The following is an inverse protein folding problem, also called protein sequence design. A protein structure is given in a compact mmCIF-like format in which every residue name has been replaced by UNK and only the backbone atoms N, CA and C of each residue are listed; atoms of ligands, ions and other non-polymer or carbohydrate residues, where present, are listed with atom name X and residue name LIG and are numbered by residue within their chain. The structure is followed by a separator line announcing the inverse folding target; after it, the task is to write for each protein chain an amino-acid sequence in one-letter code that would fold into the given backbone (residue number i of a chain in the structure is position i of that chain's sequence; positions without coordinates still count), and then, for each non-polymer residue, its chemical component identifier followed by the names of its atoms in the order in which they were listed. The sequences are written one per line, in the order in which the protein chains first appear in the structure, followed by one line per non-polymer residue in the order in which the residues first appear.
data_IF_748380642056
#
_entry.id   IF_748380642056
#
_cell.length_a   1.000
_cell.length_b   1.000
_cell.length_c   1.000
_cell.angle_alpha   90.00
_cell.angle_beta   90.00
_cell.angle_gamma   90.00
#
_symmetry.space_group_name_H-M   'P 1'
#
loop_
_entity.id
_entity.type
_entity.pdbx_description
1 polymer ?
#
# COMPACT_ATOMS: atom_id res chain seq x y z
N UNK A 1 8.01 22.10 23.26
CA UNK A 1 7.66 21.24 22.97
C UNK A 1 6.00 21.32 22.63
N UNK A 2 5.59 21.74 21.47
CA UNK A 2 3.99 21.98 21.38
C UNK A 2 3.22 20.40 20.91
N UNK A 3 2.36 19.92 22.03
CA UNK A 3 1.28 19.03 21.49
C UNK A 3 1.17 19.20 20.45
N UNK A 4 0.42 17.89 20.17
CA UNK A 4 -0.20 17.89 18.56
C UNK A 4 -1.86 17.77 19.09
N UNK A 5 -2.14 18.87 17.29
CA UNK A 5 -3.66 19.65 17.44
C UNK A 5 -3.45 21.14 18.77
N UNK A 6 -3.47 21.70 18.13
CA UNK A 6 -3.31 23.38 18.73
C UNK A 6 -5.08 23.55 18.50
N UNK A 7 -5.96 23.85 19.54
CA UNK A 7 -7.04 24.43 18.90
C UNK A 7 -7.41 25.43 18.70
N UNK A 8 -8.40 26.11 17.95
CA UNK A 8 -8.75 27.31 17.78
C UNK A 8 -10.16 27.57 18.87
N UNK A 9 -10.97 28.10 19.57
CA UNK A 9 -11.69 28.39 20.71
C UNK A 9 -12.88 29.09 20.07
N UNK A 10 -13.73 28.47 19.42
CA UNK A 10 -14.94 29.09 19.89
C UNK A 10 -16.59 28.14 20.25
N UNK A 11 -17.32 28.36 21.58
CA UNK A 11 -18.28 28.26 22.56
C UNK A 11 -19.27 27.26 22.69
N UNK A 12 -19.46 26.98 23.97
CA UNK A 12 -19.98 25.76 24.44
C UNK A 12 -22.03 26.01 24.20
N UNK A 13 -22.65 24.84 23.71
CA UNK A 13 -23.50 24.23 24.69
C UNK A 13 -23.94 23.11 23.74
N UNK A 14 -24.83 22.14 24.30
CA UNK A 14 -25.79 22.30 25.75
C UNK A 14 -25.67 21.02 26.29
N UNK A 15 -27.12 19.69 26.16
CA UNK A 15 -26.89 18.33 27.06
C UNK A 15 -28.17 18.01 25.94
N UNK A 16 -28.32 16.47 25.53
CA UNK A 16 -28.95 15.73 25.64
C UNK A 16 -28.55 14.29 25.85
N UNK A 17 -29.12 13.37 26.36
CA UNK A 17 -28.67 12.06 27.03
C UNK A 17 -29.17 10.84 26.57
N UNK A 18 -29.18 9.60 25.88
CA UNK A 18 -29.59 7.93 25.38
C UNK A 18 -28.58 7.42 25.50
N UNK A 19 -28.98 6.32 26.15
CA UNK A 19 -28.31 5.00 26.34
C UNK A 19 -28.77 3.69 26.32
N UNK A 20 -28.37 2.41 25.56
CA UNK A 20 -27.51 2.07 24.92
C UNK A 20 -27.73 0.55 24.46
N UNK A 21 -27.36 -0.13 23.14
CA UNK A 21 -26.50 -1.31 23.08
C UNK A 21 -24.71 -1.41 22.41
N UNK A 22 -24.08 -1.53 23.61
CA UNK A 22 -22.67 -2.35 22.94
C UNK A 22 -22.05 -1.98 21.71
N UNK A 23 -21.16 -0.88 21.33
CA UNK A 23 -20.11 -1.12 20.78
C UNK A 23 -18.79 -2.24 21.46
N UNK A 24 -18.69 -2.88 21.55
CA UNK A 24 -17.55 -3.76 21.31
C UNK A 24 -16.10 -3.55 20.19
N UNK A 25 -15.47 -2.25 20.11
CA UNK A 25 -14.40 -1.98 19.71
C UNK A 25 -13.50 -1.56 20.63
N UNK A 26 -12.68 -2.56 20.68
CA UNK A 26 -11.23 -2.14 21.82
C UNK A 26 -10.37 -3.21 22.01
N UNK A 27 -9.31 -3.01 21.27
CA UNK A 27 -8.12 -3.71 20.55
C UNK A 27 -6.74 -2.19 20.33
N UNK A 28 -7.80 -1.31 20.83
CA UNK A 28 -7.13 -0.09 21.24
C UNK A 28 -6.04 0.50 19.88
N UNK A 29 -6.91 1.38 19.19
CA UNK A 29 -5.93 2.27 18.94
C UNK A 29 -6.88 3.66 19.44
N UNK A 30 -6.39 4.52 20.51
CA UNK A 30 -7.85 5.23 20.81
C UNK A 30 -7.43 6.63 20.32
N UNK A 31 -8.93 7.58 20.29
CA UNK A 31 -8.86 8.93 19.95
C UNK A 31 -7.67 9.33 20.18
N UNK A 32 -6.86 10.22 19.54
CA UNK A 32 -5.66 10.86 20.23
C UNK A 32 -5.59 12.41 21.38
N UNK A 33 -6.14 11.76 22.64
CA UNK A 33 -6.45 12.81 23.13
C UNK A 33 -5.08 12.53 24.54
N UNK A 34 -4.13 13.34 24.28
CA UNK A 34 -3.14 13.35 25.40
C UNK A 34 -2.93 12.08 25.79
N UNK A 35 -1.49 11.28 25.17
CA UNK A 35 -1.17 10.49 25.88
C UNK A 35 0.48 10.71 26.46
N UNK A 36 1.11 10.25 27.82
CA UNK A 36 2.14 10.63 27.69
C UNK A 36 3.07 10.06 26.78
N UNK A 37 4.68 10.61 27.13
CA UNK A 37 5.64 9.36 25.93
C UNK A 37 5.57 7.97 25.80
N UNK A 38 5.41 7.81 24.30
CA UNK A 38 4.97 6.48 24.17
C UNK A 38 6.28 5.71 23.64
N UNK A 39 6.40 4.60 24.33
CA UNK A 39 7.37 3.72 25.05
C UNK A 39 8.08 3.01 23.05
N UNK A 40 9.18 3.22 23.21
CA UNK A 40 9.67 2.13 22.25
C UNK A 40 9.07 1.40 21.72
N UNK A 41 9.10 0.97 20.11
CA UNK A 41 8.73 -0.32 19.77
C UNK A 41 7.08 -0.18 19.48
N UNK A 42 6.34 0.68 20.37
CA UNK A 42 5.06 0.87 20.31
C UNK A 42 4.17 1.07 19.21
N UNK A 43 3.21 1.07 19.10
CA UNK A 43 2.48 1.24 17.83
C UNK A 43 1.45 2.78 18.22
N UNK A 44 1.83 4.09 17.86
CA UNK A 44 1.06 5.24 17.58
C UNK A 44 -0.52 5.05 16.43
N UNK A 45 -1.31 5.78 16.39
CA UNK A 45 -2.44 5.74 15.22
C UNK A 45 -2.55 7.65 15.63
N UNK A 46 -3.34 7.51 14.10
CA UNK A 46 -3.91 9.03 14.13
C UNK A 46 -4.50 8.58 12.88
N UNK A 47 -5.00 10.55 12.57
CA UNK A 47 -5.76 10.90 10.91
C UNK A 47 -5.06 11.87 11.12
N UNK A 48 -4.96 12.32 9.72
CA UNK A 48 -4.86 13.97 8.81
C UNK A 48 -5.79 13.92 8.36
N UNK A 49 -6.27 15.33 8.05
CA UNK A 49 -7.83 15.51 7.16
C UNK A 49 -7.28 16.28 5.77
N UNK A 50 -7.35 15.81 4.79
CA UNK A 50 -6.57 16.29 3.39
C UNK A 50 -8.06 16.13 2.28
N UNK A 51 -7.93 17.10 1.65
CA UNK A 51 -9.35 17.22 0.71
C UNK A 51 -9.54 16.19 -0.14
N UNK A 52 -10.94 16.00 -0.51
CA UNK A 52 -11.14 14.80 -1.36
C UNK A 52 -10.33 15.84 -2.87
N UNK A 53 -10.53 16.62 -3.49
CA UNK A 53 -10.12 17.05 -4.81
C UNK A 53 -8.93 18.20 -4.05
N UNK A 54 -7.41 17.55 -4.55
CA UNK A 54 -6.39 18.36 -4.32
C UNK A 54 -6.24 19.46 -5.31
N UNK A 55 -6.86 19.90 -6.29
CA UNK A 55 -6.97 20.76 -6.88
C UNK A 55 -7.85 21.91 -6.54
N UNK A 56 -8.90 21.31 -5.53
CA UNK A 56 -9.59 22.08 -4.90
C UNK A 56 -9.76 22.41 -3.30
N UNK A 57 -8.48 22.56 -2.58
CA UNK A 57 -8.21 22.28 -1.24
C UNK A 57 -9.02 23.08 -0.04
N UNK A 58 -10.05 23.93 -0.94
CA UNK A 58 -11.06 24.44 0.32
C UNK A 58 -12.28 23.73 -0.07
N UNK A 59 -12.53 22.49 -0.51
CA UNK A 59 -14.25 21.86 -0.47
C UNK A 59 -14.05 20.45 0.40
N UNK A 60 -14.86 19.59 0.05
CA UNK A 60 -15.00 18.55 0.65
C UNK A 60 -13.18 18.09 1.63
N UNK A 61 -13.91 17.20 2.50
CA UNK A 61 -12.43 16.34 3.18
C UNK A 61 -12.94 15.07 3.85
N UNK A 62 -12.13 13.85 3.48
CA UNK A 62 -11.50 12.80 4.19
C UNK A 62 -10.84 13.12 5.10
N UNK A 63 -10.66 12.04 6.21
CA UNK A 63 -9.67 11.92 7.29
C UNK A 63 -8.89 10.44 6.60
N UNK A 64 -6.99 10.34 6.79
CA UNK A 64 -6.63 9.32 6.14
C UNK A 64 -5.96 8.71 7.84
N UNK A 65 -6.41 8.04 7.72
CA UNK A 65 -5.77 7.15 9.17
C UNK A 65 -4.21 6.60 8.88
N UNK A 66 -3.78 6.76 10.06
CA UNK A 66 -1.89 6.61 9.65
C UNK A 66 -1.89 5.76 11.34
N UNK A 67 -1.09 4.45 11.14
CA UNK A 67 -0.16 4.03 12.01
C UNK A 67 1.59 4.29 12.16
N UNK A 68 2.17 4.43 13.22
CA UNK A 68 3.52 4.66 13.29
C UNK A 68 4.07 3.68 14.27
N UNK A 69 4.89 2.81 14.06
CA UNK A 69 5.57 1.62 15.08
C UNK A 69 7.08 2.48 15.50
N UNK A 70 6.93 2.78 16.34
CA UNK A 70 8.45 3.93 16.94
C UNK A 70 9.33 2.53 16.90
N UNK A 71 10.71 3.53 16.76
CA UNK A 71 12.22 3.15 16.31
C UNK A 71 12.11 2.18 17.57
N UNK A 72 12.71 0.87 18.00
CA UNK A 72 13.18 0.56 19.23
C UNK A 72 14.19 1.25 19.94
N UNK A 73 15.38 1.64 19.55
CA UNK A 73 16.46 2.79 19.48
C UNK A 73 15.48 4.06 18.78
N UNK A 74 14.89 4.84 20.26
CA UNK A 74 14.76 6.11 19.69
C UNK A 74 16.34 6.99 19.42
N UNK A 75 17.14 6.66 20.54
CA UNK A 75 18.69 7.73 20.54
C UNK A 75 19.29 7.51 19.62
N UNK A 76 19.09 6.34 18.62
CA UNK A 76 20.19 6.14 17.42
C UNK A 76 19.02 6.26 16.26
N UNK A 77 17.53 6.98 16.12
CA UNK A 77 16.47 6.90 15.08
C UNK A 77 17.13 7.48 13.99
N UNK A 78 17.16 6.92 12.74
CA UNK A 78 17.83 7.53 11.15
C UNK A 78 16.52 8.25 10.87
N UNK A 79 15.42 8.10 10.95
CA UNK A 79 14.09 8.86 10.67
C UNK A 79 12.62 7.92 10.31
N UNK A 80 11.90 8.34 9.54
CA UNK A 80 10.74 7.59 9.10
C UNK A 80 10.95 6.81 7.73
N UNK A 81 10.43 5.82 8.04
CA UNK A 81 10.00 4.68 6.74
C UNK A 81 8.95 4.27 6.63
N UNK A 82 8.61 4.90 5.10
CA UNK A 82 6.85 4.58 5.19
C UNK A 82 7.26 3.03 4.36
N UNK A 83 6.29 2.02 5.20
CA UNK A 83 6.75 0.81 4.49
C UNK A 83 4.83 1.08 3.69
N UNK A 84 4.78 0.70 2.26
CA UNK A 84 3.77 0.54 1.53
C UNK A 84 3.13 -0.71 0.97
N UNK A 85 2.38 -2.21 1.61
CA UNK A 85 2.33 -3.03 1.29
C UNK A 85 1.83 -3.58 0.36
N UNK A 86 1.20 -3.01 -0.55
CA UNK A 86 0.63 -2.87 -1.90
C UNK A 86 -1.27 -2.97 -2.07
N UNK A 87 -1.96 -4.05 -2.73
CA UNK A 87 -2.74 -4.19 -2.95
C UNK A 87 -3.02 -4.02 -4.55
N UNK A 88 -4.23 -3.08 -4.86
CA UNK A 88 -4.88 -1.73 -4.36
C UNK A 88 -5.51 -2.53 -3.51
N UNK A 89 -5.88 -1.32 -2.41
CA UNK A 89 -7.31 -1.70 -1.58
C UNK A 89 -5.97 -2.43 -0.08
N UNK A 90 -4.81 -2.38 -0.12
CA UNK A 90 -4.16 -2.83 1.24
C UNK A 90 -4.06 -1.65 1.86
N UNK A 91 -4.61 -2.40 3.56
CA UNK A 91 -4.98 -1.30 4.76
C UNK A 91 -3.45 -1.45 5.32
N UNK A 92 -2.78 -0.71 5.51
CA UNK A 92 -1.31 -0.30 5.70
C UNK A 92 -1.40 0.09 7.04
N UNK A 93 -1.94 1.21 7.74
CA UNK A 93 -2.53 0.53 9.34
C UNK A 93 -3.04 -0.55 9.91
N UNK A 94 -2.90 -1.95 9.24
CA UNK A 94 -3.54 -3.06 9.47
C UNK A 94 -1.99 -3.87 9.69
N UNK A 95 -1.30 -3.35 8.42
CA UNK A 95 0.30 -4.23 8.57
C UNK A 95 0.81 -3.77 9.50
N UNK A 96 0.86 -1.97 10.05
CA UNK A 96 1.43 -1.92 11.57
C UNK A 96 1.09 -2.76 12.54
N UNK A 97 -0.08 -2.70 12.50
CA UNK A 97 -0.66 -3.73 13.89
C UNK A 97 -0.91 -4.79 13.73
N UNK A 98 -0.72 -5.64 12.53
CA UNK A 98 -0.63 -7.24 12.09
C UNK A 98 1.21 -7.96 12.57
N UNK A 99 2.10 -6.81 12.99
CA UNK A 99 3.20 -7.37 12.36
C UNK A 99 3.80 -6.72 10.77
N UNK A 100 4.98 -6.11 10.64
CA UNK A 100 5.63 -5.94 9.22
C UNK A 100 6.58 -6.73 9.26
N UNK A 101 6.81 -7.01 8.01
CA UNK A 101 7.86 -7.70 7.71
C UNK A 101 9.10 -7.03 7.56
N UNK A 102 9.63 -6.33 8.59
CA UNK A 102 11.03 -6.08 7.87
C UNK A 102 12.45 -6.28 9.28
N UNK A 103 13.53 -6.70 8.44
CA UNK A 103 14.49 -6.77 9.89
C UNK A 103 14.43 -5.88 11.32
N UNK A 104 14.81 -6.96 12.13
CA UNK A 104 15.07 -6.12 13.26
C UNK A 104 16.23 -4.63 13.09
N UNK A 105 17.30 -4.38 12.25
CA UNK A 105 17.45 -3.45 12.04
C UNK A 105 16.73 -2.57 11.84
N UNK A 106 16.13 -2.60 10.44
CA UNK A 106 15.06 -1.45 10.28
C UNK A 106 14.08 -1.13 11.47
N UNK A 107 13.65 -1.95 12.39
CA UNK A 107 12.58 -1.88 12.99
C UNK A 107 13.37 -1.22 14.46
N UNK A 108 14.56 -1.21 14.78
CA UNK A 108 15.53 -0.72 15.40
C UNK A 108 15.81 0.61 15.51
N UNK A 109 15.65 0.96 13.59
CA UNK A 109 16.58 2.38 13.66
C UNK A 109 15.42 3.46 13.01
N UNK A 110 14.36 2.98 12.01
CA UNK A 110 13.43 3.79 11.94
C UNK A 110 12.37 3.71 12.71
N UNK A 111 11.32 4.78 12.97
CA UNK A 111 10.03 4.74 12.90
C UNK A 111 9.19 4.26 11.45
N UNK A 112 8.43 3.33 11.62
CA UNK A 112 7.89 2.64 10.68
C UNK A 112 6.42 3.22 10.38
N UNK A 113 6.29 3.69 9.26
CA UNK A 113 4.96 4.43 9.32
C UNK A 113 4.22 3.28 7.98
N UNK A 114 3.20 3.80 8.50
CA UNK A 114 2.10 3.29 7.42
C UNK A 114 0.90 3.96 7.39
N UNK A 115 -0.49 3.85 5.76
CA UNK A 115 -1.37 4.43 6.24
C UNK A 115 -2.41 3.89 5.39
N UNK A 116 -3.76 3.75 5.74
CA UNK A 116 -4.93 3.51 4.33
C UNK A 116 -4.84 4.67 3.46
N UNK A 117 -4.90 4.16 2.25
CA UNK A 117 -4.96 5.40 1.12
C UNK A 117 -6.17 5.72 0.92
N UNK A 118 -7.16 6.82 0.02
CA UNK A 118 -8.08 7.24 0.33
C UNK A 118 -8.71 6.35 -0.20
N UNK A 119 -9.90 5.89 0.35
CA UNK A 119 -11.23 5.08 -0.78
C UNK A 119 -10.43 3.59 0.40
N UNK A 120 -9.47 2.87 1.35
CA UNK A 120 -9.38 2.23 1.55
C UNK A 120 -9.49 1.64 2.90
N UNK A 121 -9.91 0.72 3.42
CA UNK A 121 -9.79 0.62 5.32
C UNK A 121 -10.47 1.69 6.04
N UNK A 122 -9.42 2.23 7.01
CA UNK A 122 -10.02 3.16 7.73
C UNK A 122 -10.22 5.06 7.09
N UNK A 123 -9.61 4.99 5.94
CA UNK A 123 -9.47 6.21 5.32
C UNK A 123 -10.81 6.33 3.95
N UNK A 124 -12.35 6.70 4.63
CA UNK A 124 -13.65 6.70 3.77
C UNK A 124 -13.67 5.46 2.68
N UNK A 125 -13.32 4.17 2.98
CA UNK A 125 -12.86 3.48 2.08
C UNK A 125 -14.38 3.19 0.86
N UNK A 126 -14.06 2.63 -0.37
CA UNK A 126 -14.86 2.57 -1.02
C UNK A 126 -15.79 1.61 -1.06
N UNK A 127 -17.16 2.29 -0.89
CA UNK A 127 -18.88 0.96 -0.72
C UNK A 127 -19.27 1.18 -2.35
N UNK A 128 -19.60 -0.30 -2.12
CA UNK A 128 -20.32 -0.18 -3.45
C UNK A 128 -21.47 -1.66 -2.63
N UNK A 129 -22.49 -2.04 -3.09
CA UNK A 129 -23.45 -2.95 -2.93
C UNK A 129 -22.89 -4.23 -2.80
N UNK A 130 -23.25 -5.18 -1.53
CA UNK A 130 -22.24 -6.20 -1.52
C UNK A 130 -22.60 -7.32 -2.46
N UNK A 131 -23.76 -7.78 -2.58
CA UNK A 131 -24.39 -8.66 -3.42
C UNK A 131 -24.04 -8.47 -5.10
N UNK A 132 -24.06 -7.24 -5.94
CA UNK A 132 -23.20 -7.11 -7.11
C UNK A 132 -21.90 -7.17 -7.16
N UNK A 133 -21.20 -7.14 -5.94
CA UNK A 133 -20.07 -7.14 -5.67
C UNK A 133 -19.46 -9.25 -5.90
N UNK A 134 -20.14 -9.40 -5.04
CA UNK A 134 -20.34 -10.52 -5.01
C UNK A 134 -20.58 -11.51 -6.13
N UNK A 135 -21.71 -11.06 -6.91
CA UNK A 135 -22.35 -11.82 -7.95
C UNK A 135 -20.93 -11.65 -9.26
N UNK A 136 -19.96 -11.59 -8.95
CA UNK A 136 -18.40 -12.06 -9.92
C UNK A 136 -18.69 -12.61 -10.72
N UNK A 137 -18.37 -12.05 -11.77
CA UNK A 137 -18.71 -12.73 -13.46
C UNK A 137 -17.45 -13.48 -13.63
N UNK A 138 -16.58 -13.26 -12.95
CA UNK A 138 -15.31 -15.04 -13.29
C UNK A 138 -15.68 -15.99 -12.44
N UNK A 139 -17.07 -15.79 -11.84
CA UNK A 139 -17.44 -17.68 -11.73
C UNK A 139 -17.86 -18.14 -13.05
N UNK A 140 -18.14 -17.53 -14.63
CA UNK A 140 -18.53 -18.04 -15.17
C UNK A 140 -17.58 -18.62 -16.36
N UNK A 141 -17.85 -19.74 -17.17
CA UNK A 141 -16.36 -20.22 -18.09
C UNK A 141 -16.55 -19.43 -18.65
N UNK A 142 -15.25 -18.54 -19.38
CA UNK A 142 -14.71 -17.53 -19.90
C UNK A 142 -14.48 -18.50 -21.44
N UNK A 143 -15.34 -18.53 -22.34
CA UNK A 143 -15.00 -18.40 -23.57
C UNK A 143 -14.47 -17.46 -24.21
N UNK A 144 -13.45 -16.84 -24.73
CA UNK A 144 -12.70 -15.65 -25.32
C UNK A 144 -13.27 -15.53 -26.74
N UNK A 145 -13.86 -16.83 -26.98
CA UNK A 145 -14.62 -16.55 -28.95
C UNK A 145 -15.76 -16.28 -28.74
N UNK A 146 -16.74 -16.32 -27.68
CA UNK A 146 -18.00 -15.49 -27.58
C UNK A 146 -18.25 -14.24 -27.29
N UNK A 147 -18.60 -13.34 -28.52
CA UNK A 147 -18.63 -12.05 -28.16
C UNK A 147 -19.90 -11.69 -27.31
N UNK A 148 -21.03 -12.05 -26.53
CA UNK A 148 -21.56 -12.03 -25.13
C UNK A 148 -21.26 -11.66 -24.05
N UNK A 149 -19.76 -12.56 -23.87
CA UNK A 149 -18.95 -12.65 -22.97
C UNK A 149 -18.45 -11.11 -22.71
N UNK A 150 -17.94 -10.58 -23.35
CA UNK A 150 -17.29 -9.50 -23.46
C UNK A 150 -18.01 -8.61 -23.18
N UNK A 151 -19.22 -8.43 -23.77
CA UNK A 151 -20.76 -7.22 -23.55
C UNK A 151 -21.20 -7.71 -22.14
N UNK A 152 -21.34 -8.42 -21.58
CA UNK A 152 -21.81 -8.66 -20.34
C UNK A 152 -20.57 -8.52 -19.27
N UNK A 153 -19.71 -8.37 -19.68
CA UNK A 153 -18.68 -8.14 -18.60
C UNK A 153 -18.75 -6.56 -18.70
N UNK A 154 -18.63 -6.03 -20.10
CA UNK A 154 -18.50 -4.10 -19.99
C UNK A 154 -19.92 -3.27 -19.08
N UNK A 155 -21.00 -4.62 -19.75
CA UNK A 155 -22.06 -4.20 -18.81
C UNK A 155 -21.87 -4.11 -17.35
N UNK A 156 -22.13 -4.84 -16.60
CA UNK A 156 -21.58 -5.47 -15.48
C UNK A 156 -20.69 -4.12 -14.76
N UNK A 157 -19.56 -4.44 -15.75
CA UNK A 157 -18.57 -3.44 -15.11
C UNK A 157 -19.23 -1.51 -14.75
N UNK A 158 -19.51 -1.45 -16.00
CA UNK A 158 -20.57 -0.14 -15.85
C UNK A 158 -21.65 -0.52 -14.35
N UNK A 159 -22.07 -1.06 -14.47
CA UNK A 159 -23.35 -0.91 -13.41
C UNK A 159 -22.55 -1.33 -11.86
N UNK A 160 -21.46 -1.88 -11.77
CA UNK A 160 -20.69 -1.92 -10.52
C UNK A 160 -20.32 -0.64 -10.64
N UNK A 161 -19.47 0.26 -11.43
CA UNK A 161 -19.23 1.48 -11.35
C UNK A 161 -19.96 2.56 -11.05
N UNK A 162 -21.08 2.75 -11.70
CA UNK A 162 -21.88 3.59 -11.17
C UNK A 162 -22.38 3.18 -9.49
N UNK A 163 -22.56 1.73 -9.61
CA UNK A 163 -23.15 1.96 -7.92
C UNK A 163 -22.05 2.18 -7.06
N UNK A 164 -20.90 1.90 -6.99
CA UNK A 164 -19.99 1.97 -6.24
C UNK A 164 -19.68 3.70 -6.38
N UNK A 165 -20.24 4.49 -7.20
CA UNK A 165 -20.07 5.95 -7.04
C UNK A 165 -21.06 6.31 -6.12
N UNK A 166 -22.82 6.21 -6.39
CA UNK A 166 -23.83 6.41 -5.84
C UNK A 166 -23.74 5.64 -3.94
N UNK A 167 -23.03 5.10 -3.74
CA UNK A 167 -22.58 4.59 -2.84
C UNK A 167 -21.50 5.34 -1.80
N UNK A 168 -19.94 5.48 -2.74
CA UNK A 168 -19.18 6.43 -2.30
C UNK A 168 -19.03 7.69 -2.45
N UNK A 169 -19.71 8.27 -3.06
CA UNK A 169 -19.77 9.21 -3.51
C UNK A 169 -18.38 10.58 -4.03
N UNK A 170 -18.50 11.61 -4.02
CA UNK A 170 -17.05 12.63 -4.50
C UNK A 170 -16.23 11.62 -4.78
N UNK A 171 -15.85 10.56 -3.68
CA UNK A 171 -14.29 10.58 -3.81
C UNK A 171 -13.95 9.50 -4.62
N UNK A 172 -14.63 8.76 -5.29
CA UNK A 172 -14.33 7.90 -6.15
C UNK A 172 -13.58 8.12 -7.15
N UNK A 173 -14.08 9.35 -7.97
CA UNK A 173 -13.59 10.63 -9.08
C UNK A 173 -12.00 10.64 -8.47
N UNK A 174 -11.70 10.86 -7.40
CA UNK A 174 -10.11 11.38 -7.01
C UNK A 174 -9.64 10.23 -6.03
N UNK A 175 -9.65 9.10 -5.84
CA UNK A 175 -8.84 7.83 -5.69
C UNK A 175 -7.32 7.22 -6.68
N UNK A 176 -7.31 8.21 -7.10
CA UNK A 176 -6.03 8.56 -8.36
C UNK A 176 -4.94 8.09 -7.57
N UNK A 177 -4.04 7.81 -8.00
CA UNK A 177 -2.23 7.90 -7.66
C UNK A 177 -1.50 8.80 -6.88
N UNK A 178 -2.04 9.96 -8.28
CA UNK A 178 -1.75 11.67 -7.73
C UNK A 178 -2.34 12.02 -6.73
N UNK A 179 -3.40 11.43 -6.41
CA UNK A 179 -3.80 12.15 -4.94
C UNK A 179 -3.44 11.28 -3.88
N UNK A 180 -3.16 10.50 -3.86
CA UNK A 180 -2.35 8.96 -2.85
C UNK A 180 -1.33 9.59 -2.62
N UNK A 181 -0.20 9.87 -3.77
CA UNK A 181 1.20 10.92 -3.55
C UNK A 181 0.60 11.95 -2.82
N UNK A 182 -0.15 13.06 -2.86
CA UNK A 182 -0.30 13.74 -2.68
C UNK A 182 -0.77 13.79 -0.49
N UNK A 183 -1.75 12.95 -0.61
CA UNK A 183 -1.82 12.39 0.65
C UNK A 183 -0.61 12.12 1.87
N UNK A 184 0.38 10.99 0.92
CA UNK A 184 1.34 10.97 1.54
C UNK A 184 2.79 11.65 1.78
N UNK A 185 2.51 12.66 0.91
CA UNK A 185 3.04 14.44 0.99
C UNK A 185 2.53 15.18 2.59
N UNK A 186 1.35 15.03 2.45
CA UNK A 186 1.25 15.93 3.40
C UNK A 186 0.95 14.89 5.01
N UNK A 187 1.17 13.70 4.91
CA UNK A 187 1.32 12.47 5.64
C UNK A 187 3.01 12.87 6.45
N UNK A 188 3.55 13.11 5.82
CA UNK A 188 5.51 13.42 5.96
C UNK A 188 4.97 15.09 6.67
N UNK A 189 4.85 16.09 5.83
CA UNK A 189 4.44 17.29 6.49
C UNK A 189 4.35 16.97 8.04
N UNK A 190 2.97 16.87 8.25
CA UNK A 190 2.37 16.26 9.35
C UNK A 190 3.13 15.60 10.52
N UNK A 191 3.76 14.43 10.08
CA UNK A 191 5.02 14.34 11.20
C UNK A 191 6.13 14.90 11.08
N UNK A 192 6.02 16.31 10.26
CA UNK A 192 7.37 16.79 10.80
C UNK A 192 8.60 16.63 10.02
N UNK A 193 8.72 15.71 8.70
CA UNK A 193 9.94 15.12 7.75
C UNK A 193 10.41 15.76 7.09
N UNK A 194 11.35 16.08 7.04
CA UNK A 194 11.98 17.11 5.75
C UNK A 194 11.84 16.17 4.43
N UNK A 195 12.63 14.77 5.11
CA UNK A 195 12.65 13.48 4.08
C UNK A 195 12.02 12.41 4.56
N UNK A 196 11.57 11.46 3.78
CA UNK A 196 11.30 10.01 4.36
C UNK A 196 11.97 8.97 3.40
N UNK A 197 12.31 8.18 4.19
CA UNK A 197 12.62 6.68 3.58
C UNK A 197 11.08 5.80 2.72
N UNK A 198 11.22 4.99 1.73
CA UNK A 198 10.17 4.52 1.30
C UNK A 198 10.26 3.06 0.89
N UNK A 199 9.84 2.38 1.72
CA UNK A 199 9.70 0.52 1.04
C UNK A 199 8.27 0.65 0.37
N UNK A 200 8.26 0.10 -0.94
CA UNK A 200 7.06 -0.38 -1.47
C UNK A 200 7.15 -1.72 -2.11
N UNK A 201 5.79 -2.17 -1.87
CA UNK A 201 6.03 -3.67 -2.08
C UNK A 201 4.41 -3.82 -3.26
N UNK A 202 4.74 -4.54 -4.36
CA UNK A 202 4.07 -4.66 -5.19
C UNK A 202 3.26 -2.94 -5.27
N UNK A 203 1.85 -3.35 -5.28
CA UNK A 203 0.86 -1.85 -5.72
C UNK A 203 1.84 -0.67 -5.07
N UNK A 204 1.76 -0.62 -3.83
CA UNK A 204 2.85 0.35 -3.38
C UNK A 204 4.06 0.41 -3.83
N UNK A 205 4.79 -0.08 -4.70
CA UNK A 205 5.80 0.32 -5.84
C UNK A 205 5.28 1.60 -6.64
N UNK A 206 4.12 1.45 -7.18
CA UNK A 206 3.31 2.52 -8.06
C UNK A 206 3.36 3.47 -7.18
N UNK A 207 2.63 3.77 -6.11
CA UNK A 207 2.91 4.68 -5.20
C UNK A 207 4.16 5.43 -4.87
N UNK A 208 5.02 4.22 -4.64
CA UNK A 208 6.39 5.08 -4.45
C UNK A 208 7.08 5.43 -5.76
N UNK A 209 6.51 5.29 -6.78
CA UNK A 209 7.06 5.72 -8.04
C UNK A 209 6.14 7.19 -8.27
N UNK A 210 5.13 7.49 -7.79
CA UNK A 210 4.26 8.25 -8.10
C UNK A 210 4.93 9.11 -7.19
N UNK A 211 4.78 9.13 -6.09
CA UNK A 211 5.61 9.71 -4.94
C UNK A 211 6.83 10.28 -5.37
N UNK A 212 7.69 9.69 -6.30
CA UNK A 212 9.61 10.22 -6.93
C UNK A 212 8.73 11.10 -7.41
N UNK A 213 8.19 11.02 -8.84
CA UNK A 213 7.78 12.02 -9.33
C UNK A 213 7.20 13.16 -9.45
N UNK A 214 6.15 13.43 -8.73
CA UNK A 214 5.60 14.88 -7.57
C UNK A 214 6.04 15.07 -6.76
N UNK A 215 7.21 14.67 -5.76
CA UNK A 215 7.86 15.12 -4.42
C UNK A 215 9.51 14.21 -4.20
N UNK A 216 10.04 14.32 -5.39
CA UNK A 216 11.54 14.13 -5.68
C UNK A 216 12.83 14.72 -4.60
N UNK A 217 12.37 15.58 -4.18
CA UNK A 217 13.02 16.60 -3.10
C UNK A 217 12.82 16.20 -1.50
N UNK A 218 11.54 15.29 -1.14
CA UNK A 218 11.61 14.68 -0.23
C UNK A 218 11.61 13.25 0.01
N UNK A 219 12.58 12.78 -0.75
CA UNK A 219 12.98 11.50 -0.62
C UNK A 219 14.46 11.43 -0.09
N UNK A 220 14.76 10.85 0.94
CA UNK A 220 15.99 10.49 1.81
C UNK A 220 16.30 8.86 1.03
N UNK A 221 15.75 7.91 0.52
CA UNK A 221 15.66 6.68 -0.01
C UNK A 221 14.72 5.98 -0.29
N UNK A 222 14.65 5.28 -1.43
CA UNK A 222 13.42 4.74 -2.20
C UNK A 222 14.07 3.13 -2.09
N UNK A 223 13.26 1.98 -1.87
CA UNK A 223 13.48 0.59 -2.18
C UNK A 223 11.75 0.45 -2.80
N UNK A 224 12.02 -0.52 -3.93
CA UNK A 224 10.54 -1.12 -4.64
C UNK A 224 10.53 -2.67 -4.78
N UNK A 225 9.64 -3.50 -4.26
CA UNK A 225 9.74 -4.86 -4.57
C UNK A 225 8.63 -4.99 -5.10
N UNK A 226 8.91 -5.85 -6.21
CA UNK A 226 7.25 -6.47 -7.18
C UNK A 226 7.11 -5.44 -8.24
N UNK A 227 7.89 -4.68 -8.61
CA UNK A 227 7.57 -3.20 -9.16
C UNK A 227 6.74 -3.24 -10.29
N UNK A 228 5.69 -2.43 -10.49
CA UNK A 228 4.84 -2.22 -11.78
C UNK A 228 5.25 -1.20 -12.27
N UNK A 229 5.54 -1.63 -13.18
CA UNK A 229 5.77 -0.43 -14.65
C UNK A 229 4.89 -0.03 -15.11
N UNK A 230 4.74 1.35 -14.31
CA UNK A 230 3.46 2.14 -14.98
C UNK A 230 3.65 2.88 -16.53
N UNK A 231 5.13 2.34 -17.16
CA UNK A 231 5.40 3.38 -18.40
C UNK A 231 4.62 2.65 -19.85
N UNK A 232 4.05 0.98 -19.43
CA UNK A 232 3.92 0.08 -20.33
C UNK A 232 2.50 0.43 -21.28
N UNK A 233 2.37 1.09 -22.16
CA UNK A 233 1.20 1.71 -23.39
C UNK A 233 0.48 -0.07 -23.65
N UNK A 234 -0.07 -0.18 -22.25
CA UNK A 234 -1.17 -1.83 -22.56
C UNK A 234 -1.68 -1.63 -21.35
N UNK A 235 -3.06 -2.72 -21.01
CA UNK A 235 -3.59 -3.25 -19.88
C UNK A 235 -2.19 -3.80 -19.13
N UNK A 236 -2.12 -3.31 -17.61
CA UNK A 236 -1.22 -3.33 -16.73
C UNK A 236 -1.10 -4.93 -16.85
N UNK A 237 -1.96 -5.92 -17.00
CA UNK A 237 -1.91 -6.94 -17.09
C UNK A 237 -2.28 -7.85 -18.73
N UNK A 238 -0.98 -7.63 -19.32
CA UNK A 238 -0.83 -8.43 -20.39
C UNK A 238 -0.03 -9.88 -20.14
N UNK A 239 -0.90 -11.00 -19.47
CA UNK A 239 -0.42 -12.19 -19.31
C UNK A 239 0.61 -12.72 -20.07
N UNK A 240 1.77 -12.26 -19.96
CA UNK A 240 2.99 -12.98 -20.39
C UNK A 240 3.52 -14.11 -20.61
N UNK A 241 2.51 -15.03 -21.34
CA UNK A 241 2.23 -16.64 -21.24
C UNK A 241 3.17 -16.81 -21.64
N UNK A 242 4.49 -16.31 -21.88
CA UNK A 242 5.58 -16.92 -22.03
C UNK A 242 6.69 -17.06 -20.64
N UNK A 243 6.19 -15.29 -19.98
CA UNK A 243 6.99 -15.42 -18.41
C UNK A 243 6.15 -16.62 -17.26
N UNK A 244 4.90 -16.46 -17.80
CA UNK A 244 4.18 -17.96 -16.36
C UNK A 244 4.27 -18.87 -17.12
N UNK A 245 4.75 -19.54 -18.42
CA UNK A 245 5.53 -20.57 -18.77
C UNK A 245 6.78 -20.70 -18.10
N UNK A 246 7.10 -19.85 -18.37
CA UNK A 246 8.53 -19.76 -17.34
C UNK A 246 8.71 -20.36 -16.05
N UNK A 247 8.16 -19.57 -15.24
CA UNK A 247 7.70 -19.94 -13.76
C UNK A 247 6.98 -20.89 -13.70
N UNK A 248 6.20 -21.55 -14.31
CA UNK A 248 5.63 -22.76 -14.56
C UNK A 248 6.26 -24.08 -14.91
N UNK A 249 7.72 -23.48 -15.47
CA UNK A 249 8.49 -24.91 -15.69
C UNK A 249 9.70 -24.68 -14.67
N UNK A 250 10.11 -23.70 -14.17
CA UNK A 250 11.16 -23.74 -12.79
C UNK A 250 10.61 -24.36 -11.54
N UNK A 251 9.04 -23.88 -11.76
CA UNK A 251 7.78 -24.77 -10.65
C UNK A 251 7.98 -26.34 -10.64
N UNK A 252 7.45 -26.75 -11.89
CA UNK A 252 7.74 -28.09 -11.93
C UNK A 252 9.02 -29.05 -12.05
N UNK A 253 10.34 -28.08 -12.14
CA UNK A 253 11.31 -28.65 -12.07
C UNK A 253 12.17 -28.45 -11.06
N UNK A 254 11.29 -27.70 -9.82
CA UNK A 254 11.81 -27.85 -8.35
C UNK A 254 11.89 -29.11 -7.98
N UNK A 255 12.93 -29.75 -7.20
CA UNK A 255 12.79 -31.58 -6.79
C UNK A 255 12.10 -31.67 -5.59
N UNK A 256 11.25 -32.55 -5.92
CA UNK A 256 10.03 -32.52 -4.72
C UNK A 256 10.50 -32.92 -2.95
N UNK A 257 10.50 -31.50 -2.42
CA UNK A 257 10.81 -31.43 -1.21
C UNK A 257 9.90 -32.32 -0.17
N UNK A 258 11.01 -33.45 -0.14
CA UNK A 258 10.31 -34.89 1.19
C UNK A 258 9.12 -34.84 2.26
N UNK A 259 8.53 -34.95 2.15
CA UNK A 259 7.11 -34.54 3.28
C UNK A 259 5.59 -33.92 2.50
N UNK A 260 6.13 -33.06 1.39
CA UNK A 260 4.63 -32.27 1.12
C UNK A 260 4.02 -33.69 -0.44
N UNK A 261 2.98 -33.98 0.56
CA UNK A 261 2.01 -34.83 0.08
C UNK A 261 1.11 -34.12 -0.69
N UNK A 262 1.20 -33.02 -1.90
CA UNK A 262 0.20 -33.04 -2.34
C UNK A 262 0.58 -31.91 -3.77
N UNK A 263 1.10 -32.84 -4.95
CA UNK A 263 0.36 -31.77 -6.57
C UNK A 263 1.79 -31.77 -7.09
N UNK A 264 1.81 -32.25 -8.65
CA UNK A 264 2.91 -32.19 -9.29
C UNK A 264 4.12 -32.31 -9.21
N UNK A 265 5.05 -33.41 -9.74
CA UNK A 265 6.36 -33.55 -10.05
C UNK A 265 6.84 -34.74 -9.56
N UNK A 266 6.26 -35.90 -9.61
CA UNK A 266 6.49 -37.38 -9.31
C UNK A 266 8.43 -37.65 -10.12
N UNK A 267 9.07 -36.87 -9.72
CA UNK A 267 10.62 -37.71 -10.25
C UNK A 267 11.54 -37.85 -8.90
N UNK A 268 11.82 -38.43 -8.00
CA UNK A 268 12.63 -39.11 -7.50
C UNK A 268 14.11 -39.11 -7.83
N UNK A 269 14.86 -37.86 -7.94
CA UNK A 269 16.47 -37.89 -8.29
C UNK A 269 17.13 -38.46 -6.73
N UNK A 270 18.09 -39.27 -7.11
CA UNK A 270 18.67 -39.43 -5.65
C UNK A 270 20.06 -38.89 -6.03
N UNK A 271 19.58 -37.32 -4.47
CA UNK A 271 20.89 -36.30 -4.50
C UNK A 271 21.85 -36.70 -3.91
N UNK A 272 22.92 -37.56 -5.37
CA UNK A 272 24.50 -37.63 -4.53
C UNK A 272 25.44 -36.45 -4.11
N UNK A 273 25.75 -36.27 -3.55
CA UNK A 273 26.89 -35.09 -2.96
C UNK A 273 27.81 -34.18 -3.70
N UNK A 274 26.85 -32.97 -4.11
CA UNK A 274 27.90 -32.15 -4.83
C UNK A 274 27.82 -31.06 -4.17
N UNK A 275 29.25 -30.58 -3.56
CA UNK A 275 29.47 -29.89 -2.66
C UNK A 275 29.57 -28.55 -3.42
N UNK A 276 29.18 -28.44 -4.58
CA UNK A 276 29.26 -26.97 -5.61
C UNK A 276 27.97 -26.08 -5.20
N UNK A 277 27.08 -26.91 -4.65
CA UNK A 277 25.81 -25.46 -4.61
C UNK A 277 25.42 -24.74 -3.43
N UNK A 278 25.81 -23.08 -3.81
CA UNK A 278 25.55 -22.04 -3.07
C UNK A 278 24.59 -21.09 -3.23
N UNK A 279 23.48 -21.51 -2.71
CA UNK A 279 22.33 -20.43 -3.21
C UNK A 279 22.92 -18.55 -2.96
N UNK A 280 22.74 -17.82 -3.50
CA UNK A 280 23.17 -16.80 -3.40
C UNK A 280 21.95 -15.70 -4.54
N UNK A 281 20.93 -15.22 -4.39
CA UNK A 281 20.44 -14.46 -5.67
C UNK A 281 21.08 -13.03 -5.53
N UNK A 282 21.85 -12.82 -6.16
CA UNK A 282 22.65 -11.86 -5.90
C UNK A 282 22.05 -10.23 -6.65
N UNK A 283 21.99 -9.31 -5.83
CA UNK A 283 21.09 -8.44 -6.25
C UNK A 283 22.10 -7.28 -6.74
N UNK A 284 22.97 -7.42 -7.29
CA UNK A 284 23.58 -6.92 -8.77
C UNK A 284 23.48 -6.90 -10.57
N UNK A 285 22.06 -6.34 -10.70
CA UNK A 285 21.48 -5.38 -12.08
C UNK A 285 20.57 -5.05 -11.97
N UNK A 286 20.49 -3.29 -12.19
CA UNK A 286 21.46 -2.45 -13.10
C UNK A 286 21.17 -1.26 -12.55
N UNK A 287 22.29 -0.38 -12.29
CA UNK A 287 22.48 0.91 -11.80
C UNK A 287 23.66 1.15 -11.95
N UNK A 288 23.68 1.59 -13.28
CA UNK A 288 25.09 2.58 -14.33
C UNK A 288 24.63 3.45 -14.80
N UNK A 289 25.04 4.97 -15.12
CA UNK A 289 24.48 6.00 -14.89
C UNK A 289 24.02 6.52 -16.59
N UNK A 290 22.54 6.64 -16.31
CA UNK A 290 22.01 8.31 -17.47
C UNK A 290 22.44 9.01 -17.19
N UNK A 291 23.96 9.06 -17.55
CA UNK A 291 24.36 10.82 -17.25
C UNK A 291 25.27 10.77 -17.80
N UNK A 292 25.56 10.85 -19.69
CA UNK A 292 27.21 11.34 -20.00
C UNK A 292 26.31 12.56 -20.49
N UNK A 293 26.83 13.94 -20.40
CA UNK A 293 26.94 15.28 -20.80
C UNK A 293 26.85 15.04 -22.66
N UNK A 294 26.21 16.13 -23.14
CA UNK A 294 26.56 16.73 -24.69
C UNK A 294 28.28 16.99 -24.54
N UNK A 295 29.25 16.58 -25.33
CA UNK A 295 30.32 16.86 -25.51
C UNK A 295 30.17 17.81 -26.87
N UNK A 296 30.87 19.37 -26.27
CA UNK A 296 30.83 20.71 -26.89
C UNK A 296 31.59 20.63 -27.68
N UNK A 297 31.95 21.18 -29.24
CA UNK A 297 33.37 21.22 -29.91
C UNK A 297 33.66 19.75 -30.49
N UNK A 298 34.08 19.88 -31.99
CA UNK A 298 34.80 21.03 -32.81
C UNK A 298 34.33 20.64 -34.38
#
# INVERSE_FOLDING_TARGET
MAGWCSRERLPTSSRAATRSPRRTCASTCPDARRQREVPAGSVDCGTIRVPVDWSRPGGDRIDVAVARRRADDQAHRVGTLFYLPGGPGGSGVSAILGGIPLSADLTARFDVVSYDPRGVGRSHPIQCDANLVNANVNTIPFDPSDPSVYRNLVAFNAKLGADCREHTGPLLDHVGMVDVARDLDALRAALGEDRISLYGLSYGTFTGQMYAENFPQHIRALALDGVIDHSQRGTAYQPNWAHLAGQLRMLADQPAVSGARQGIGHTAVELADDPGVSFCSDWRTDFAPVWRRPSTGT
#
